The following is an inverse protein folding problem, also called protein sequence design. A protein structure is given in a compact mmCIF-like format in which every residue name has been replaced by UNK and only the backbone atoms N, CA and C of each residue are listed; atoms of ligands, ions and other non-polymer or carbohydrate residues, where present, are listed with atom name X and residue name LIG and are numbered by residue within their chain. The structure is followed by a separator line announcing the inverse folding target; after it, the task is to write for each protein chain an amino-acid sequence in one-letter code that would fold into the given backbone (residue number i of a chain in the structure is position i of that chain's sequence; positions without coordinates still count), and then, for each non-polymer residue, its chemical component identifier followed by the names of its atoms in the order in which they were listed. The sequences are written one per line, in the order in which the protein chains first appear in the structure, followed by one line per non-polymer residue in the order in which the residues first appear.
data_IF_706234478190
#
_entry.id   IF_706234478190
#
_cell.length_a   1.000
_cell.length_b   1.000
_cell.length_c   1.000
_cell.angle_alpha   90.00
_cell.angle_beta   90.00
_cell.angle_gamma   90.00
#
_symmetry.space_group_name_H-M   'P 1'
#
loop_
_entity.id
_entity.type
_entity.pdbx_description
1 polymer ?
#
# COMPACT_ATOMS: atom_id res chain seq x y z
N UNK A 1 -5.97 -16.61 5.31
CA UNK A 1 -5.88 -16.53 4.00
C UNK A 1 -5.21 -14.68 3.59
N UNK A 2 -4.59 -14.73 2.54
CA UNK A 2 -4.18 -13.05 2.01
C UNK A 2 -5.06 -12.54 0.95
N UNK A 3 -5.34 -11.06 1.39
CA UNK A 3 -6.42 -10.49 0.75
C UNK A 3 -6.45 -9.41 0.53
N UNK A 4 -6.85 -8.48 -0.04
CA UNK A 4 -7.33 -7.22 0.03
C UNK A 4 -8.00 -6.60 0.29
N UNK A 5 -7.73 -5.93 2.11
CA UNK A 5 -9.00 -5.34 2.65
C UNK A 5 -9.08 -4.33 2.23
N UNK A 6 -8.58 -2.43 2.27
CA UNK A 6 -8.97 -1.79 1.56
C UNK A 6 -8.12 -1.11 0.36
N UNK A 7 -8.40 -0.16 -0.51
CA UNK A 7 -8.08 0.03 -1.33
C UNK A 7 -8.11 1.82 -1.33
N UNK A 8 -6.89 2.62 -1.41
CA UNK A 8 -7.44 3.73 -1.34
C UNK A 8 -6.53 4.59 -2.64
N UNK A 9 -6.71 5.63 -2.96
CA UNK A 9 -5.55 6.29 -3.94
C UNK A 9 -6.54 8.42 -3.66
N UNK A 10 -5.44 9.00 -4.23
CA UNK A 10 -5.53 10.40 -4.24
C UNK A 10 -4.91 11.19 -5.26
N UNK A 11 -5.61 11.90 -6.16
CA UNK A 11 -4.79 12.65 -6.82
C UNK A 11 -3.71 13.72 -6.39
N UNK A 12 -3.37 13.91 -5.71
CA UNK A 12 -2.43 15.13 -4.60
C UNK A 12 -1.88 14.90 -3.44
N UNK A 13 -0.84 15.01 -3.44
CA UNK A 13 0.39 14.29 -1.75
C UNK A 13 0.13 15.07 -0.83
N UNK A 14 -0.88 16.45 -0.84
CA UNK A 14 -1.71 17.10 -0.15
C UNK A 14 -2.96 16.66 0.62
N UNK A 15 -3.62 16.26 -0.35
CA UNK A 15 -5.03 15.80 0.03
C UNK A 15 -5.11 14.47 0.41
N UNK A 16 -6.06 14.40 1.65
CA UNK A 16 -6.77 12.67 1.71
C UNK A 16 -6.39 11.91 0.49
N UNK A 17 -6.34 10.74 1.46
CA UNK A 17 -6.61 9.24 0.60
C UNK A 17 -8.11 8.83 0.51
N UNK A 18 -8.74 8.59 -0.63
CA UNK A 18 -9.92 8.58 -0.73
C UNK A 18 -10.06 6.93 -0.95
N UNK A 19 -10.88 6.18 -0.15
CA UNK A 19 -11.15 4.82 0.01
C UNK A 19 -12.04 4.64 -1.10
N UNK A 20 -11.80 3.50 -1.78
CA UNK A 20 -12.49 3.17 -3.13
C UNK A 20 -12.43 1.25 -3.48
N UNK A 21 -13.28 1.21 -3.85
CA UNK A 21 -13.62 -0.51 -3.88
C UNK A 21 -12.81 -1.45 -5.01
N UNK A 22 -12.45 -0.69 -6.07
CA UNK A 22 -10.97 -0.95 -7.30
C UNK A 22 -10.67 0.38 -7.53
N UNK A 23 -9.72 -0.66 -8.42
CA UNK A 23 -8.45 0.39 -8.78
C UNK A 23 -7.92 -0.15 -9.99
N UNK A 24 -7.68 0.48 -11.26
CA UNK A 24 -7.29 0.20 -12.38
C UNK A 24 -5.55 0.51 -12.32
N UNK A 25 -4.82 -0.46 -12.63
CA UNK A 25 -3.26 -0.33 -12.50
C UNK A 25 -2.96 -0.72 -13.81
N UNK A 26 -1.48 -0.08 -14.06
CA UNK A 26 -1.04 0.46 -15.62
C UNK A 26 0.45 -0.67 -15.26
N UNK A 27 0.50 -1.76 -16.39
CA UNK A 27 2.01 -1.99 -15.99
C UNK A 27 2.78 -0.59 -16.01
N UNK A 28 3.65 -0.62 -15.40
CA UNK A 28 5.37 0.06 -15.01
C UNK A 28 4.70 1.80 -15.04
N UNK A 29 3.55 1.65 -14.98
CA UNK A 29 3.09 2.93 -15.02
C UNK A 29 2.45 3.74 -12.96
N UNK A 30 1.69 2.56 -12.67
CA UNK A 30 0.89 2.98 -11.62
C UNK A 30 -0.56 2.91 -11.49
N UNK A 31 -1.19 3.34 -10.79
CA UNK A 31 -3.06 3.34 -10.87
C UNK A 31 -3.55 4.42 -11.06
N UNK A 32 -4.38 4.32 -11.99
CA UNK A 32 -5.08 5.13 -12.93
C UNK A 32 -5.90 6.50 -11.59
N UNK A 33 -5.56 7.68 -11.82
CA UNK A 33 -6.05 8.59 -10.94
C UNK A 33 -5.29 8.90 -9.39
N UNK A 34 -4.08 8.16 -9.39
CA UNK A 34 -3.72 8.65 -8.09
C UNK A 34 -2.07 9.03 -8.38
N UNK A 35 -1.63 9.72 -7.10
CA UNK A 35 -0.69 10.67 -7.56
C UNK A 35 0.43 10.26 -7.46
N UNK A 36 1.01 9.04 -8.15
CA UNK A 36 1.76 8.34 -8.36
C UNK A 36 2.05 7.68 -9.59
N UNK A 37 1.10 8.09 -10.21
CA UNK A 37 1.01 7.60 -11.85
C UNK A 37 1.75 8.20 -12.95
N UNK A 38 2.47 7.79 -13.67
CA UNK A 38 3.50 8.75 -14.30
C UNK A 38 3.71 7.69 -15.79
N UNK A 39 4.47 8.16 -17.03
CA UNK A 39 4.20 7.90 -18.00
C UNK A 39 5.44 6.84 -18.07
N UNK A 40 6.45 7.40 -17.69
CA UNK A 40 7.63 6.35 -17.66
C UNK A 40 7.90 5.24 -16.78
N UNK A 41 8.76 4.44 -16.39
CA UNK A 41 8.91 3.60 -15.88
C UNK A 41 9.89 3.82 -14.53
N UNK A 42 9.26 3.96 -13.27
CA UNK A 42 9.46 4.44 -12.37
C UNK A 42 9.12 3.09 -10.58
N UNK A 43 9.91 2.16 -10.78
CA UNK A 43 9.23 1.16 -10.06
C UNK A 43 9.26 1.64 -8.60
N UNK A 44 10.00 2.45 -7.95
CA UNK A 44 10.18 2.48 -6.77
C UNK A 44 8.51 3.37 -6.15
N UNK A 45 7.61 3.81 -7.40
CA UNK A 45 6.49 4.67 -7.04
C UNK A 45 5.71 4.67 -8.12
N UNK A 46 5.10 3.45 -8.15
CA UNK A 46 4.00 3.24 -8.65
C UNK A 46 3.01 2.52 -7.74
N UNK A 47 2.95 1.51 -6.85
CA UNK A 47 1.77 1.17 -6.03
C UNK A 47 2.45 0.88 -4.49
N UNK A 48 1.96 1.00 -3.42
CA UNK A 48 2.27 0.54 -2.07
C UNK A 48 1.55 -0.35 -1.39
N UNK A 49 1.77 -1.20 -0.83
CA UNK A 49 0.79 -1.85 0.26
C UNK A 49 1.22 -1.93 1.72
N UNK A 50 0.32 -1.96 2.52
CA UNK A 50 0.34 -1.92 4.75
C UNK A 50 0.09 -2.27 4.65
N UNK A 51 0.60 -3.62 5.72
CA UNK A 51 -0.65 -4.90 6.42
C UNK A 51 -1.78 -4.09 7.13
N UNK A 52 -2.79 -4.14 7.54
CA UNK A 52 -3.77 -4.13 8.53
C UNK A 52 -3.79 -4.08 9.62
N UNK A 53 -2.57 -5.76 9.93
CA UNK A 53 -2.53 -5.77 11.18
C UNK A 53 -1.66 -5.18 12.14
N UNK A 54 -0.85 -4.36 11.02
CA UNK A 54 0.22 -3.50 11.75
C UNK A 54 -0.65 -2.14 12.29
N UNK A 55 -1.38 -1.30 11.67
CA UNK A 55 -2.09 -0.27 11.80
C UNK A 55 -3.03 -0.71 13.03
N UNK A 56 -3.65 -1.83 12.69
CA UNK A 56 -4.69 -2.39 14.33
C UNK A 56 -4.11 -2.51 15.71
N UNK A 57 -2.51 -3.44 15.47
CA UNK A 57 -1.42 -3.13 16.59
C UNK A 57 -1.24 -1.47 17.31
N UNK A 58 -0.91 -0.91 16.10
CA UNK A 58 -0.68 1.02 16.49
C UNK A 58 -1.92 1.46 17.36
N UNK A 59 -2.86 1.22 16.27
CA UNK A 59 -4.79 1.64 17.20
C UNK A 59 -4.51 1.09 18.70
N UNK A 60 -4.56 -0.44 19.11
CA UNK A 60 -4.62 -0.43 20.11
C UNK A 60 -3.88 0.22 21.69
N UNK A 61 -2.55 -0.09 20.79
CA UNK A 61 -1.39 0.34 21.44
C UNK A 61 -1.54 1.72 22.08
N UNK A 62 -2.07 2.57 21.09
CA UNK A 62 -2.27 4.17 22.09
C UNK A 62 -3.45 4.34 21.37
N UNK A 63 -4.71 3.62 21.86
CA UNK A 63 -5.86 3.79 22.22
C UNK A 63 -6.58 4.79 21.13
N UNK A 64 -5.80 4.48 19.65
CA UNK A 64 -6.56 5.30 18.61
C UNK A 64 -7.43 4.74 17.71
N UNK A 65 -8.17 4.64 16.85
CA UNK A 65 -8.94 4.22 15.72
C UNK A 65 -8.66 5.37 14.81
N UNK A 66 -7.34 5.27 13.91
CA UNK A 66 -7.24 6.28 12.93
C UNK A 66 -7.57 4.74 11.77
N UNK A 67 -8.63 5.36 10.60
CA UNK A 67 -8.79 4.61 9.57
C UNK A 67 -7.83 3.97 8.76
N UNK A 68 -7.88 2.86 8.53
CA UNK A 68 -7.03 1.88 7.84
C UNK A 68 -6.33 3.05 6.20
N UNK A 69 -6.98 3.31 5.57
CA UNK A 69 -6.56 4.75 4.68
C UNK A 69 -5.57 5.99 4.45
N UNK A 70 -6.20 6.17 5.57
CA UNK A 70 -5.35 7.20 6.41
C UNK A 70 -3.60 7.10 6.55
N UNK A 71 -3.34 5.96 6.73
CA UNK A 71 -1.73 5.86 6.28
C UNK A 71 -0.96 5.83 4.78
N UNK A 72 -1.63 6.13 3.80
CA UNK A 72 -1.44 6.34 2.76
C UNK A 72 -1.00 5.58 2.00
N UNK A 73 -1.36 4.38 2.11
CA UNK A 73 -0.89 3.24 1.06
C UNK A 73 -2.05 3.34 0.53
N UNK A 74 -1.81 2.24 -0.76
CA UNK A 74 -2.96 1.93 -1.99
C UNK A 74 -3.67 1.11 -1.67
N UNK A 75 -2.75 -0.19 -1.11
CA UNK A 75 -3.79 -1.40 -0.61
C UNK A 75 -3.51 -1.76 0.54
N UNK A 76 -4.28 -1.64 1.59
CA UNK A 76 -4.32 -2.73 2.68
C UNK A 76 -4.41 -3.92 2.63
N UNK A 77 -3.58 -4.49 2.90
CA UNK A 77 -3.77 -6.08 3.40
C UNK A 77 -3.99 -6.86 4.26
N UNK A 78 -4.53 -8.34 4.33
CA UNK A 78 -4.76 -9.12 5.20
C UNK A 78 -4.08 -9.97 5.19
N UNK A 79 -3.37 -10.81 6.03
CA UNK A 79 -3.13 -12.58 6.01
C UNK A 79 -1.47 -12.64 5.37
N UNK A 80 -0.93 -11.55 5.04
CA UNK A 80 -0.03 -11.43 4.58
C UNK A 80 1.78 -11.01 5.13
N UNK A 81 3.01 -11.65 4.98
CA UNK A 81 3.75 -10.84 5.90
C UNK A 81 4.48 -9.93 4.77
N UNK A 82 4.56 -8.24 4.38
CA UNK A 82 5.39 -7.89 3.65
C UNK A 82 6.48 -8.11 3.11
N UNK A 83 7.06 -8.16 4.61
CA UNK A 83 8.71 -7.78 4.87
C UNK A 83 9.21 -9.20 3.73
N UNK A 84 8.59 -9.71 3.77
CA UNK A 84 9.04 -11.13 3.24
C UNK A 84 9.26 -11.15 1.50
N UNK A 85 8.31 -9.92 1.08
CA UNK A 85 8.14 -10.37 -0.27
C UNK A 85 9.27 -9.25 -1.12
N UNK A 86 10.55 -8.37 -0.57
CA UNK A 86 11.06 -7.80 -1.17
C UNK A 86 11.81 -8.35 -2.11
N UNK A 87 12.18 -8.13 -3.58
CA UNK A 87 12.48 -9.15 -4.91
C UNK A 87 11.72 -9.93 -5.09
N UNK A 88 10.78 -10.02 -4.60
CA UNK A 88 9.57 -11.35 -5.10
C UNK A 88 8.53 -11.23 -6.04
N UNK A 89 7.86 -12.02 -6.63
CA UNK A 89 6.83 -11.59 -7.22
C UNK A 89 5.73 -12.37 -6.62
N UNK A 90 4.74 -11.45 -6.94
CA UNK A 90 2.85 -11.58 -6.08
C UNK A 90 1.53 -11.57 -7.37
N UNK A 91 0.93 -12.23 -6.54
CA UNK A 91 -0.33 -11.85 -7.92
C UNK A 91 -1.69 -11.67 -6.88
N UNK A 92 -2.13 -10.44 -7.55
CA UNK A 92 -3.17 -9.85 -6.63
C UNK A 92 -3.88 -9.69 -7.36
N UNK A 93 -5.21 -10.54 -7.06
CA UNK A 93 -6.35 -10.75 -8.04
C UNK A 93 -5.88 -11.27 -9.68
N UNK A 94 -5.63 -10.85 -10.98
CA UNK A 94 -5.29 -10.59 -12.08
C UNK A 94 -4.30 -9.87 -12.09
N UNK A 95 -3.28 -9.66 -11.11
CA UNK A 95 -1.85 -8.38 -11.65
C UNK A 95 -0.53 -9.10 -11.02
N UNK A 96 -0.09 -8.99 -12.07
CA UNK A 96 1.72 -9.66 -10.91
C UNK A 96 1.77 -8.57 -10.79
N UNK A 97 2.86 -8.58 -9.27
CA UNK A 97 3.44 -7.30 -9.17
C UNK A 97 4.82 -7.97 -8.64
N UNK A 98 5.65 -7.06 -8.66
CA UNK A 98 7.01 -7.32 -8.18
C UNK A 98 7.39 -6.29 -6.58
N UNK A 99 7.82 -6.87 -5.51
CA UNK A 99 8.15 -6.34 -4.16
C UNK A 99 9.70 -5.61 -4.53
N UNK A 100 9.91 -4.58 -4.40
CA UNK A 100 10.88 -3.59 -4.70
C UNK A 100 11.92 -3.08 -3.12
N UNK A 101 10.84 -2.44 -2.26
CA UNK A 101 11.48 -2.11 -1.19
C UNK A 101 10.24 -1.99 -0.02
N UNK A 102 10.73 -1.81 1.10
CA UNK A 102 9.91 -1.61 1.82
C UNK A 102 10.10 -0.02 2.17
N UNK A 103 8.59 0.39 2.42
CA UNK A 103 8.26 2.07 2.72
C UNK A 103 8.61 2.31 3.95
N UNK A 104 9.36 3.73 3.76
CA UNK A 104 9.67 4.13 5.22
C UNK A 104 8.53 5.12 5.84
N UNK A 105 8.44 5.03 7.37
CA UNK A 105 7.28 5.97 7.60
C UNK A 105 8.23 7.36 6.94
N UNK A 106 7.32 8.04 7.43
CA UNK A 106 8.16 9.85 6.96
C UNK A 106 7.67 11.07 7.69
N UNK A 107 8.07 11.90 7.56
CA UNK A 107 7.95 13.28 7.87
C UNK A 107 6.14 13.74 7.75
N UNK A 108 6.02 13.71 6.44
CA UNK A 108 4.43 13.97 5.48
C UNK A 108 4.13 12.80 6.35
N UNK A 109 3.40 11.88 6.53
CA UNK A 109 2.79 10.50 6.75
C UNK A 109 2.71 10.91 8.65
N UNK A 110 3.89 11.66 9.58
CA UNK A 110 3.52 11.88 10.86
C UNK A 110 2.64 13.49 11.17
N UNK A 111 2.96 14.37 9.82
CA UNK A 111 2.37 15.50 9.90
C UNK A 111 0.86 15.27 10.05
N UNK A 112 0.62 14.42 8.63
CA UNK A 112 -0.90 13.80 8.02
C UNK A 112 -1.90 13.53 9.06
N UNK A 113 -1.13 12.36 9.78
CA UNK A 113 -1.42 11.80 10.58
C UNK A 113 -1.81 12.08 11.96
N UNK A 114 -0.79 13.58 12.15
CA UNK A 114 -0.68 14.03 12.98
C UNK A 114 -0.31 13.42 14.72
N UNK A 115 0.40 12.31 14.99
CA UNK A 115 0.73 11.45 15.44
C UNK A 115 2.20 11.33 15.37
N UNK A 116 2.84 11.89 16.36
CA UNK A 116 4.64 11.77 16.46
C UNK A 116 5.48 10.54 16.72
N UNK A 117 4.28 9.51 16.91
CA UNK A 117 5.39 8.02 17.20
C UNK A 117 5.71 7.28 16.16
N UNK A 118 4.61 8.18 14.97
CA UNK A 118 4.53 7.16 14.00
C UNK A 118 6.19 6.79 13.10
N UNK A 119 7.47 7.46 13.19
CA UNK A 119 8.65 7.64 13.02
C UNK A 119 9.43 6.20 13.49
N UNK A 120 9.02 5.96 14.71
CA UNK A 120 9.29 5.29 15.69
C UNK A 120 8.88 3.54 15.47
N UNK A 121 7.62 3.62 15.76
CA UNK A 121 6.41 2.82 15.75
C UNK A 121 6.21 1.97 14.08
N UNK A 122 6.62 2.41 13.03
CA UNK A 122 6.05 2.05 11.87
C UNK A 122 7.59 1.41 10.88
N UNK A 123 8.05 1.73 11.63
CA UNK A 123 10.08 1.34 11.16
C UNK A 123 9.83 0.31 11.24
N UNK A 124 9.78 -0.71 9.36
CA UNK A 124 10.16 -1.50 9.08
C UNK A 124 8.32 -2.06 9.33
N UNK A 125 7.44 -1.41 9.41
CA UNK A 125 6.21 -1.48 9.00
C UNK A 125 5.17 -1.15 8.63
N UNK A 126 6.07 0.49 7.78
CA UNK A 126 5.59 1.03 6.82
C UNK A 126 4.96 0.35 5.69
N UNK A 127 5.25 -0.63 5.55
CA UNK A 127 4.70 -1.30 4.08
C UNK A 127 5.39 -1.48 3.04
N UNK A 128 4.87 -2.02 1.77
CA UNK A 128 6.31 -2.33 0.80
C UNK A 128 5.57 -1.37 -0.71
N UNK A 129 6.54 -1.01 -1.17
CA UNK A 129 6.49 -1.02 -3.02
C UNK A 129 6.53 -1.99 -3.83
N UNK A 130 5.94 -2.07 -4.40
CA UNK A 130 5.64 -2.42 -5.87
C UNK A 130 5.65 -2.05 -7.20
N UNK A 131 6.18 -2.59 -7.94
CA UNK A 131 6.35 -2.75 -9.30
C UNK A 131 5.36 -3.53 -10.08
N UNK A 132 4.12 -2.63 -11.04
CA UNK A 132 3.28 -3.22 -11.50
C UNK A 132 3.52 -3.83 -12.76
N UNK A 133 3.51 -5.32 -13.03
CA UNK A 133 4.21 -5.94 -14.22
C UNK A 133 2.74 -6.46 -14.97
N UNK A 134 2.06 -6.34 -14.54
CA UNK A 134 0.35 -6.37 -15.78
C UNK A 134 -1.01 -5.48 -15.31
N UNK A 135 -0.99 -5.09 -16.45
CA UNK A 135 -2.28 -3.85 -16.44
C UNK A 135 -3.56 -4.58 -15.92
N UNK A 136 -4.51 -4.59 -15.39
CA UNK A 136 -5.65 -5.03 -14.87
C UNK A 136 -6.11 -4.19 -13.48
N UNK A 137 -7.49 -4.73 -13.19
CA UNK A 137 -8.16 -4.12 -11.94
C UNK A 137 -7.67 -4.92 -10.71
N UNK A 138 -7.65 -4.42 -9.42
CA UNK A 138 -7.60 -4.81 -8.07
C UNK A 138 -9.13 -4.60 -7.77
N UNK A 139 -9.66 -5.45 -7.00
CA UNK A 139 -10.33 -5.20 -6.00
C UNK A 139 -10.55 -5.53 -4.75
N UNK A 140 -11.33 -4.59 -3.93
CA UNK A 140 -11.24 -5.39 -2.37
C UNK A 140 -11.80 -6.49 -2.11
N UNK A 141 -11.64 -7.31 -1.42
CA UNK A 141 -11.00 -8.78 -1.15
C UNK A 141 -10.59 -9.70 -2.35
N UNK A 142 -9.63 -9.45 -3.13
CA UNK A 142 -9.16 -10.39 -4.53
C UNK A 142 -8.14 -10.77 -3.46
N UNK A 143 -7.31 -12.35 -3.90
CA UNK A 143 -6.62 -12.86 -3.11
C UNK A 143 -5.48 -12.64 -3.66
N UNK A 144 -4.64 -12.52 -2.61
CA UNK A 144 -2.98 -12.49 -2.75
C UNK A 144 -2.10 -13.44 -2.33
N UNK A 145 -1.59 -13.98 -3.97
CA UNK A 145 -1.04 -15.27 -3.71
C UNK A 145 0.34 -15.17 -4.08
N UNK A 146 1.50 -15.95 -3.46
CA UNK A 146 2.80 -15.75 -3.87
C UNK A 146 3.17 -16.39 -5.25
N UNK A 147 4.46 -16.04 -6.26
CA UNK A 147 4.85 -16.68 -7.40
C UNK A 147 5.96 -17.12 -7.18
N UNK A 148 6.09 -18.11 -7.80
CA UNK A 148 7.61 -18.89 -7.67
C UNK A 148 8.17 -18.41 -8.69
#
# INVERSE_FOLDING_TARGET
MAEVFKLGITANNNQPIKEVNSIEVLANKGIVGDRHFHDFNDPYNQLSLIEAENIDEYNIKFGLDIPYINFRRNIVTKGIQLNDLIGKKLKIGNVELEGIELCRPCRHLTEMLDQKNILKEFMRKGGLRCQILSSSKITVGDKINLLD
#
